data_IF_012746084190
#
_entry.id   IF_012746084190
#
_cell.length_a   1.000
_cell.length_b   1.000
_cell.length_c   1.000
_cell.angle_alpha   90.00
_cell.angle_beta   90.00
_cell.angle_gamma   90.00
#
_symmetry.space_group_name_H-M   'P 1'
#
loop_
_entity.id
_entity.type
_entity.pdbx_description
1 polymer ?
#
# COMPACT_ATOMS: atom_id res chain seq x y z
N UNK A 1 -1.85 -8.71 21.57
CA UNK A 1 -0.55 -8.64 20.86
C UNK A 1 0.78 -8.25 22.25
N UNK A 2 1.30 -9.51 22.49
CA UNK A 2 2.13 -9.45 23.73
C UNK A 2 3.04 -8.94 22.99
N UNK A 3 3.81 -7.78 23.84
CA UNK A 3 4.84 -7.14 23.61
C UNK A 3 6.19 -7.40 22.86
N UNK A 4 6.50 -8.58 22.89
CA UNK A 4 7.59 -9.11 22.42
C UNK A 4 7.20 -9.42 21.00
N UNK A 5 6.05 -10.14 20.42
CA UNK A 5 5.77 -9.81 18.89
C UNK A 5 5.93 -8.53 18.26
N UNK A 6 5.33 -7.12 18.90
CA UNK A 6 6.02 -5.78 18.08
C UNK A 6 7.21 -5.78 17.84
N UNK A 7 8.21 -6.16 18.70
CA UNK A 7 9.62 -5.95 18.97
C UNK A 7 10.21 -6.88 17.86
N UNK A 8 9.86 -8.14 17.38
CA UNK A 8 10.27 -8.96 16.59
C UNK A 8 10.25 -8.25 15.00
N UNK A 9 9.03 -7.84 14.96
CA UNK A 9 8.21 -6.78 13.72
C UNK A 9 9.23 -5.82 13.80
N UNK A 10 9.23 -5.10 14.78
CA UNK A 10 9.87 -3.61 14.64
C UNK A 10 11.61 -4.11 14.17
N UNK A 11 12.64 -5.16 14.71
CA UNK A 11 13.70 -5.68 14.02
C UNK A 11 13.71 -6.03 12.69
N UNK A 12 12.42 -6.33 12.29
CA UNK A 12 12.13 -6.94 10.77
C UNK A 12 12.40 -5.70 9.77
N UNK A 13 11.22 -4.85 10.23
CA UNK A 13 10.32 -4.09 9.38
C UNK A 13 10.81 -2.35 9.82
N UNK A 14 11.18 -2.27 10.70
CA UNK A 14 11.63 -0.76 11.42
C UNK A 14 10.38 0.39 11.91
N UNK A 15 10.27 1.39 11.06
CA UNK A 15 9.26 2.26 11.16
C UNK A 15 8.54 2.22 9.98
N UNK A 16 8.36 0.99 9.29
CA UNK A 16 7.88 0.40 8.15
C UNK A 16 6.40 -0.21 8.87
N UNK A 17 6.21 -0.14 10.07
CA UNK A 17 5.11 -1.00 10.57
C UNK A 17 3.92 -0.15 10.72
N UNK A 18 2.71 -0.51 10.01
CA UNK A 18 1.60 0.19 10.96
C UNK A 18 0.32 -1.04 11.76
N UNK A 19 0.51 -0.31 13.02
CA UNK A 19 0.71 -0.78 13.79
C UNK A 19 -0.28 0.16 15.59
N UNK A 20 -1.14 -0.43 16.37
CA UNK A 20 -1.31 0.73 17.43
C UNK A 20 -0.47 1.28 18.28
N UNK A 21 1.00 0.17 18.34
CA UNK A 21 1.73 0.27 18.87
C UNK A 21 3.12 1.44 18.07
N UNK A 22 3.01 1.53 17.01
CA UNK A 22 3.89 2.32 15.74
C UNK A 22 4.02 3.90 16.23
N UNK A 23 4.94 4.41 15.80
CA UNK A 23 5.09 6.19 15.89
C UNK A 23 4.40 6.58 15.51
N UNK A 24 3.26 6.37 14.59
CA UNK A 24 1.70 7.02 14.07
C UNK A 24 0.29 6.08 14.37
N UNK A 25 -0.38 7.26 15.53
CA UNK A 25 -1.13 6.00 16.01
C UNK A 25 -2.02 6.00 15.12
N UNK A 26 -2.21 4.91 14.42
CA UNK A 26 -3.62 4.76 13.78
C UNK A 26 -4.93 3.87 14.14
N UNK A 27 -5.91 4.86 14.24
CA UNK A 27 -6.85 4.50 14.49
C UNK A 27 -7.94 2.93 14.38
N UNK A 28 -8.50 2.02 15.06
CA UNK A 28 -8.71 1.06 14.94
C UNK A 28 -9.78 0.99 13.12
N UNK A 29 -9.21 0.18 12.37
CA UNK A 29 -9.63 -0.06 10.85
C UNK A 29 -9.60 1.48 10.12
N UNK A 30 -8.06 1.78 10.53
CA UNK A 30 -7.47 2.91 9.31
C UNK A 30 -6.62 2.06 8.24
N UNK A 31 -6.63 0.99 7.84
CA UNK A 31 -5.83 0.85 6.10
C UNK A 31 -7.02 1.56 5.83
N UNK A 32 -8.19 1.77 5.58
CA UNK A 32 -8.87 2.29 4.66
C UNK A 32 -8.38 4.22 4.95
N UNK A 33 -7.45 4.44 5.34
CA UNK A 33 -7.42 5.95 5.71
C UNK A 33 -5.46 5.78 5.33
N UNK A 34 -4.98 5.44 4.76
CA UNK A 34 -3.71 5.29 4.31
C UNK A 34 -4.08 5.45 2.55
N UNK A 35 -2.70 6.91 2.61
CA UNK A 35 -3.25 7.74 1.37
C UNK A 35 -2.96 6.17 0.26
N UNK A 36 -2.11 5.27 0.12
CA UNK A 36 -1.66 4.31 -0.39
C UNK A 36 -3.08 3.26 -0.37
N UNK A 37 -3.73 3.04 0.08
CA UNK A 37 -5.10 2.11 0.61
C UNK A 37 -6.15 2.47 0.03
N UNK A 38 -6.44 4.16 0.21
CA UNK A 38 -7.67 5.02 -0.36
C UNK A 38 -7.01 4.91 -2.08
N UNK A 39 -5.86 5.15 -2.30
CA UNK A 39 -5.96 6.01 -3.37
C UNK A 39 -5.49 5.11 -4.23
N UNK A 40 -3.98 4.92 -4.39
CA UNK A 40 -3.02 4.11 -4.69
C UNK A 40 -3.89 2.76 -5.40
N UNK A 41 -4.29 2.13 -4.71
CA UNK A 41 -5.59 0.85 -4.83
C UNK A 41 -6.76 0.94 -5.64
N UNK A 42 -7.49 1.68 -5.50
CA UNK A 42 -8.16 2.21 -6.59
C UNK A 42 -8.00 2.94 -7.56
N UNK A 43 -6.75 3.50 -7.64
CA UNK A 43 -6.18 3.80 -8.96
C UNK A 43 -5.14 2.74 -9.39
N UNK A 44 -4.71 1.81 -9.30
CA UNK A 44 -3.75 0.96 -9.33
C UNK A 44 -5.27 0.00 -10.55
N UNK A 45 -6.01 -0.37 -9.69
CA UNK A 45 -6.95 -1.36 -9.74
C UNK A 45 -7.40 -0.85 -11.27
N UNK A 46 -8.19 0.12 -11.24
CA UNK A 46 -8.31 0.59 -12.51
C UNK A 46 -7.66 0.60 -14.19
N UNK A 47 -6.61 0.66 -13.86
CA UNK A 47 -5.36 0.72 -15.21
C UNK A 47 -5.25 -0.56 -15.35
N UNK A 48 -5.14 -1.27 -13.83
CA UNK A 48 -4.63 -2.81 -14.29
C UNK A 48 -5.81 -3.60 -15.03
N UNK A 49 -6.94 -3.67 -14.80
CA UNK A 49 -8.14 -3.90 -15.24
C UNK A 49 -9.03 -3.01 -16.71
N UNK A 50 -8.19 -2.25 -16.84
CA UNK A 50 -8.58 -1.28 -18.18
C UNK A 50 -8.62 -2.13 -19.41
N UNK A 51 -7.78 -3.03 -19.31
CA UNK A 51 -7.15 -3.92 -20.88
C UNK A 51 -8.07 -5.10 -20.93
N UNK A 52 -8.52 -5.94 -19.90
CA UNK A 52 -9.30 -6.80 -19.21
C UNK A 52 -8.59 -7.94 -19.86
N UNK A 53 -7.88 -7.97 -18.73
CA UNK A 53 -6.74 -9.27 -18.97
C UNK A 53 -7.70 -10.60 -19.01
N UNK A 54 -7.30 -11.81 -19.86
CA UNK A 54 -7.87 -12.83 -19.52
C UNK A 54 -7.03 -14.11 -19.25
N UNK A 55 -5.74 -14.00 -18.89
CA UNK A 55 -4.76 -14.79 -18.10
C UNK A 55 -4.36 -14.23 -16.71
N UNK A 56 -3.79 -14.93 -15.77
CA UNK A 56 -3.28 -14.48 -14.87
C UNK A 56 -1.91 -13.77 -15.00
N UNK A 57 -1.18 -14.07 -16.23
CA UNK A 57 -0.10 -13.76 -16.89
C UNK A 57 0.04 -12.16 -17.21
N UNK A 58 -1.17 -11.82 -17.77
CA UNK A 58 -1.85 -10.73 -18.37
C UNK A 58 -1.59 -9.57 -17.29
N UNK A 59 -2.52 -10.33 -16.32
CA UNK A 59 -2.65 -9.60 -15.32
C UNK A 59 -1.56 -8.86 -14.24
N UNK A 60 -0.55 -10.13 -14.22
CA UNK A 60 0.42 -9.78 -13.55
C UNK A 60 1.33 -8.94 -14.52
N UNK A 61 1.80 -8.85 -15.15
CA UNK A 61 2.22 -8.05 -16.43
C UNK A 61 1.77 -6.34 -16.46
N UNK A 62 0.32 -6.54 -16.71
CA UNK A 62 -0.19 -4.72 -16.20
C UNK A 62 -0.11 -4.81 -14.81
N UNK A 63 -0.32 -5.22 -13.63
CA UNK A 63 0.34 -5.29 -12.07
C UNK A 63 1.77 -4.69 -12.43
N UNK A 64 2.40 -5.24 -12.71
CA UNK A 64 4.18 -4.69 -13.07
C UNK A 64 4.48 -3.33 -13.80
N UNK A 65 3.52 -3.08 -15.04
CA UNK A 65 3.68 -1.67 -15.99
C UNK A 65 3.28 -0.56 -14.74
N UNK A 66 1.81 -1.18 -14.49
CA UNK A 66 1.14 0.24 -14.10
C UNK A 66 2.26 0.54 -12.23
N UNK A 67 2.63 -0.24 -11.95
CA UNK A 67 3.13 -0.06 -10.89
C UNK A 67 4.42 0.92 -11.20
N UNK A 68 4.94 0.43 -12.49
CA UNK A 68 6.87 0.68 -13.12
C UNK A 68 6.24 2.58 -13.31
N UNK A 69 5.04 2.21 -13.96
CA UNK A 69 5.09 3.75 -14.04
C UNK A 69 4.12 4.82 -13.35
N UNK A 70 4.05 4.44 -12.08
CA UNK A 70 3.60 5.28 -11.15
C UNK A 70 4.78 6.14 -10.74
N UNK A 71 4.57 7.63 -11.19
CA UNK A 71 5.70 8.05 -10.30
C UNK A 71 5.56 8.72 -8.64
N UNK A 72 6.78 8.57 -8.38
CA UNK A 72 7.09 9.34 -6.62
C UNK A 72 6.12 10.33 -6.83
N UNK A 73 6.20 11.11 -7.83
CA UNK A 73 5.52 12.51 -7.07
C UNK A 73 4.20 12.42 -7.33
N UNK A 74 3.08 11.37 -7.65
CA UNK A 74 1.93 11.18 -7.45
C UNK A 74 1.81 10.95 -6.24
N UNK A 75 2.55 9.70 -5.41
CA UNK A 75 2.75 9.26 -3.87
C UNK A 75 2.62 10.75 -2.67
N UNK A 76 3.63 11.41 -3.44
CA UNK A 76 3.92 12.71 -2.56
C UNK A 76 3.00 13.39 -2.48
N UNK A 77 2.43 13.81 -3.25
CA UNK A 77 0.89 14.63 -3.74
C UNK A 77 -0.06 14.15 -2.33
N UNK A 78 -0.41 12.96 -2.78
CA UNK A 78 -1.12 11.76 -1.86
C UNK A 78 -0.76 11.90 -0.23
N UNK A 79 0.09 12.36 -0.24
CA UNK A 79 0.55 12.34 1.23
C UNK A 79 0.45 13.78 1.99
N UNK A 80 -0.01 14.96 0.94
CA UNK A 80 0.62 16.25 1.37
C UNK A 80 -1.01 16.45 1.69
N UNK A 81 -1.98 15.83 1.28
CA UNK A 81 -3.33 16.11 0.98
C UNK A 81 -3.75 15.88 2.49
#
# INVERSE_FOLDING_TARGET
>A
MSHSSFDLLKDTFGDRLISRFAPVNWLPRSCDLTPLDYFLWGYVKSLVYADKPQTLDHLEDNIRRVIADIRPQVLEKVIEN
#
